data_IF_593683421216
#
_entry.id   IF_593683421216
#
_cell.length_a   1.000
_cell.length_b   1.000
_cell.length_c   1.000
_cell.angle_alpha   90.00
_cell.angle_beta   90.00
_cell.angle_gamma   90.00
#
_symmetry.space_group_name_H-M   'P 1'
#
loop_
_entity.id
_entity.type
_entity.pdbx_description
1 polymer ?
#
# COMPACT_ATOMS: atom_id res chain seq x y z
N UNK A 1 -28.93 37.51 21.18
CA UNK A 1 -28.55 36.53 20.29
C UNK A 1 -27.30 35.93 19.74
N UNK A 2 -26.01 36.94 20.24
CA UNK A 2 -24.80 35.75 19.61
C UNK A 2 -24.53 34.62 20.86
N UNK A 3 -25.01 34.78 22.01
CA UNK A 3 -24.76 33.58 23.73
C UNK A 3 -24.85 32.24 22.69
N UNK A 4 -26.19 32.55 22.27
CA UNK A 4 -26.81 31.52 21.64
C UNK A 4 -26.34 30.55 20.51
N UNK A 5 -25.56 30.97 19.47
CA UNK A 5 -25.06 30.82 17.88
C UNK A 5 -23.68 29.86 18.52
N UNK A 6 -23.25 30.39 19.98
CA UNK A 6 -21.63 30.34 20.42
C UNK A 6 -22.32 28.34 20.77
N UNK A 7 -22.69 28.59 22.01
CA UNK A 7 -23.13 27.20 22.60
C UNK A 7 -23.71 26.21 21.62
N UNK A 8 -24.51 26.79 20.98
CA UNK A 8 -24.95 25.47 19.19
C UNK A 8 -23.77 25.01 18.64
N UNK A 9 -22.72 25.75 18.53
CA UNK A 9 -21.33 25.37 17.57
C UNK A 9 -20.72 24.53 19.16
N UNK A 10 -20.38 24.76 19.96
CA UNK A 10 -19.78 24.08 20.41
C UNK A 10 -20.28 22.56 21.32
N UNK A 11 -21.76 22.12 21.23
CA UNK A 11 -22.43 21.66 21.50
C UNK A 11 -22.44 20.35 20.65
N UNK A 12 -22.78 21.12 18.90
CA UNK A 12 -22.50 19.97 17.25
C UNK A 12 -20.93 19.89 17.59
N UNK A 13 -19.93 20.34 17.89
CA UNK A 13 -18.29 20.54 18.14
C UNK A 13 -17.80 18.84 18.70
N UNK A 14 -18.64 18.94 20.09
CA UNK A 14 -18.61 18.07 21.26
C UNK A 14 -19.41 16.85 20.35
N UNK A 15 -20.46 16.92 19.92
CA UNK A 15 -21.45 16.10 19.65
C UNK A 15 -20.94 15.38 18.41
N UNK A 16 -20.13 16.09 17.46
CA UNK A 16 -19.06 15.45 16.46
C UNK A 16 -17.90 14.65 16.64
N UNK A 17 -16.98 15.19 17.50
CA UNK A 17 -15.89 14.83 18.43
C UNK A 17 -16.55 13.01 19.12
N UNK A 18 -17.78 13.08 20.05
CA UNK A 18 -18.11 12.04 20.36
C UNK A 18 -18.80 10.73 19.31
N UNK A 19 -19.56 11.29 18.62
CA UNK A 19 -19.87 10.43 17.28
C UNK A 19 -18.59 10.12 16.43
N UNK A 20 -17.90 11.03 16.38
CA UNK A 20 -16.39 10.30 15.74
C UNK A 20 -15.41 9.76 17.06
N UNK A 21 -15.42 9.42 18.20
CA UNK A 21 -14.88 8.64 19.37
C UNK A 21 -15.40 7.29 19.15
N UNK A 22 -17.44 7.23 19.37
CA UNK A 22 -18.08 6.16 19.24
C UNK A 22 -17.59 5.23 18.11
N UNK A 23 -17.61 5.66 17.28
CA UNK A 23 -17.23 5.38 15.68
C UNK A 23 -16.03 4.80 15.58
N UNK A 24 -14.67 5.18 15.92
CA UNK A 24 -13.47 4.97 16.34
C UNK A 24 -13.76 3.55 17.46
N UNK A 25 -14.15 3.58 18.65
CA UNK A 25 -14.72 2.00 19.06
C UNK A 25 -15.34 1.16 18.92
N UNK A 26 -16.14 1.29 17.81
CA UNK A 26 -17.11 0.50 16.97
C UNK A 26 -16.21 -0.29 16.34
N UNK A 27 -15.44 0.18 15.50
CA UNK A 27 -14.46 -0.03 14.21
C UNK A 27 -12.83 -0.95 15.29
N UNK A 28 -12.63 -0.85 16.19
CA UNK A 28 -11.62 -1.47 16.82
C UNK A 28 -11.56 -3.03 17.00
N UNK A 29 -11.22 -3.74 15.29
CA UNK A 29 -11.13 -4.96 15.08
C UNK A 29 -9.62 -5.31 16.18
N UNK A 30 -9.79 -6.60 16.18
CA UNK A 30 -8.65 -7.46 16.87
C UNK A 30 -7.61 -7.50 16.13
N UNK A 31 -7.96 -7.99 15.19
CA UNK A 31 -7.03 -8.82 13.83
C UNK A 31 -7.93 -8.34 12.70
N UNK A 32 -7.11 -7.84 11.49
CA UNK A 32 -7.42 -7.43 10.04
C UNK A 32 -6.46 -8.32 9.23
N UNK A 33 -7.16 -9.04 8.00
CA UNK A 33 -6.71 -9.67 7.13
C UNK A 33 -7.76 -9.38 5.79
N UNK A 34 -6.92 -9.79 4.57
CA UNK A 34 -7.20 -9.11 3.58
C UNK A 34 -7.72 -7.68 3.14
N UNK A 35 -7.00 -6.60 3.62
CA UNK A 35 -6.90 -5.52 3.44
C UNK A 35 -5.41 -5.18 4.12
N UNK A 36 -5.09 -3.56 3.66
CA UNK A 36 -3.93 -2.96 4.33
C UNK A 36 -3.70 -2.70 6.03
N UNK A 37 -2.99 -3.36 6.78
CA UNK A 37 -3.42 -2.90 7.81
C UNK A 37 -2.31 -1.44 8.70
N UNK A 38 -3.16 -0.81 9.50
CA UNK A 38 -2.93 0.76 10.23
C UNK A 38 -2.60 0.98 11.46
N UNK A 39 -2.09 1.82 12.06
CA UNK A 39 -1.96 1.94 13.39
C UNK A 39 -1.77 0.99 14.18
N UNK A 40 -2.62 0.58 15.27
CA UNK A 40 -2.74 -0.02 15.99
C UNK A 40 -2.68 -1.55 15.58
N UNK A 41 -3.12 -1.70 14.51
CA UNK A 41 -3.46 -3.53 14.05
C UNK A 41 -2.06 -3.61 13.41
N UNK A 42 -1.32 -2.78 12.85
CA UNK A 42 0.00 -2.85 12.61
C UNK A 42 1.15 -3.45 14.00
N UNK A 43 1.58 -4.69 13.51
CA UNK A 43 2.90 -5.20 14.68
C UNK A 43 4.25 -5.57 13.73
N UNK A 44 4.74 -4.78 14.70
CA UNK A 44 6.84 -5.23 14.45
C UNK A 44 7.04 -4.21 13.17
N UNK A 45 8.35 -4.86 12.48
CA UNK A 45 8.71 -4.36 11.51
C UNK A 45 9.41 -3.11 11.93
N UNK A 46 9.72 -2.96 13.39
CA UNK A 46 10.49 -1.93 14.05
C UNK A 46 11.64 -0.88 12.59
N UNK A 47 12.54 -2.67 12.20
CA UNK A 47 14.11 -1.96 11.53
C UNK A 47 13.35 -1.76 10.51
N UNK A 48 12.26 -2.45 9.36
CA UNK A 48 12.14 -2.28 8.28
C UNK A 48 11.64 -1.17 8.08
N UNK A 49 10.76 -0.24 9.15
CA UNK A 49 9.81 0.58 9.00
C UNK A 49 11.03 1.70 9.00
N UNK A 50 12.15 1.85 10.13
CA UNK A 50 13.01 2.90 10.45
C UNK A 50 14.20 2.85 8.85
N UNK A 51 14.29 1.69 8.47
CA UNK A 51 15.08 1.77 7.39
C UNK A 51 14.61 2.28 5.76
N UNK A 52 13.05 2.21 5.77
CA UNK A 52 12.22 2.63 4.62
C UNK A 52 12.39 4.67 5.17
N UNK A 53 11.60 4.84 6.37
CA UNK A 53 11.57 6.45 6.96
C UNK A 53 12.94 6.78 6.41
N UNK A 54 14.27 6.23 6.90
CA UNK A 54 15.09 7.43 6.84
C UNK A 54 15.71 6.88 4.69
N UNK A 55 15.35 6.00 4.15
CA UNK A 55 15.79 6.12 2.52
C UNK A 55 14.86 7.33 1.92
N UNK A 56 13.46 7.22 2.30
CA UNK A 56 12.68 8.16 1.84
C UNK A 56 13.18 9.45 2.55
N UNK A 57 13.19 9.89 3.76
CA UNK A 57 13.87 11.15 3.98
C UNK A 57 15.26 11.91 3.50
N UNK A 58 15.89 10.55 2.79
CA UNK A 58 17.17 10.61 2.02
C UNK A 58 17.00 11.01 0.59
N UNK A 59 15.51 10.38 -0.38
CA UNK A 59 15.07 10.63 -1.50
C UNK A 59 16.04 9.24 -2.05
N UNK A 60 16.13 8.26 -1.32
CA UNK A 60 16.53 7.14 -1.95
C UNK A 60 15.48 6.10 -3.00
N UNK A 61 15.89 5.63 -4.14
CA UNK A 61 15.36 4.88 -4.82
C UNK A 61 14.98 3.32 -4.12
N UNK A 62 13.74 2.78 -3.71
CA UNK A 62 13.72 1.47 -3.23
C UNK A 62 13.23 0.47 -3.39
N UNK A 63 13.31 -0.58 -3.37
CA UNK A 63 12.82 -1.35 -4.34
C UNK A 63 12.05 -2.48 -3.19
N UNK A 64 10.81 -2.86 -2.97
CA UNK A 64 10.59 -3.61 -1.74
C UNK A 64 9.98 -4.73 -2.23
N UNK A 65 10.31 -5.94 -1.71
CA UNK A 65 10.11 -7.87 -2.24
C UNK A 65 9.87 -8.14 -1.40
N UNK A 66 8.51 -8.61 -1.51
CA UNK A 66 7.68 -9.65 -0.31
C UNK A 66 6.70 -10.72 -0.87
N UNK A 67 6.74 -11.87 -0.30
CA UNK A 67 5.56 -12.86 -0.79
C UNK A 67 4.32 -11.86 -0.64
N UNK A 68 3.04 -12.23 -1.30
CA UNK A 68 1.89 -11.54 -1.02
C UNK A 68 1.45 -11.90 0.26
N UNK A 69 0.64 -10.83 0.41
CA UNK A 69 -0.12 -10.74 2.33
C UNK A 69 1.26 -10.58 3.00
N UNK A 70 2.19 -10.17 2.90
CA UNK A 70 3.30 -9.84 3.72
C UNK A 70 3.59 -8.71 4.62
N UNK A 71 2.77 -7.69 4.09
CA UNK A 71 2.32 -6.28 4.62
C UNK A 71 3.56 -5.36 4.10
N UNK A 72 3.35 -5.09 2.60
CA UNK A 72 4.24 -4.50 1.92
C UNK A 72 3.70 -2.53 1.77
N UNK A 73 2.15 -2.88 1.46
CA UNK A 73 1.71 -1.93 1.34
C UNK A 73 1.44 -1.13 2.96
N UNK A 74 1.08 -2.36 3.57
CA UNK A 74 0.97 -1.87 4.89
C UNK A 74 2.07 -0.92 5.30
N UNK A 75 3.44 -1.30 5.13
CA UNK A 75 4.62 -1.08 5.72
C UNK A 75 4.55 0.53 5.17
N UNK A 76 4.42 0.74 3.59
CA UNK A 76 4.82 2.10 2.83
C UNK A 76 3.91 3.31 3.69
N UNK A 77 2.17 3.08 3.94
CA UNK A 77 1.44 3.53 4.19
C UNK A 77 1.86 3.97 6.13
N UNK A 78 2.78 2.94 6.82
CA UNK A 78 2.71 3.30 7.98
C UNK A 78 4.01 5.02 7.50
N UNK A 79 5.02 4.61 7.26
CA UNK A 79 6.39 5.23 6.67
C UNK A 79 5.41 6.49 6.17
N UNK A 80 4.45 6.42 5.22
CA UNK A 80 4.01 8.09 4.53
C UNK A 80 2.88 8.29 5.64
N UNK A 81 2.65 7.80 7.20
CA UNK A 81 1.95 8.49 7.86
C UNK A 81 3.10 9.18 9.30
N UNK A 82 4.44 8.45 9.09
CA UNK A 82 5.17 8.86 10.17
C UNK A 82 6.48 9.82 9.56
N UNK A 83 6.23 10.66 8.31
CA UNK A 83 6.75 11.33 7.79
C UNK A 83 5.69 12.72 7.95
N UNK A 84 6.93 13.37 8.52
CA UNK A 84 6.18 14.59 9.30
C UNK A 84 6.76 16.15 8.82
N UNK A 85 8.29 15.66 7.85
CA UNK A 85 8.81 16.42 6.99
C UNK A 85 7.75 17.42 5.89
N UNK A 86 7.18 18.81 5.78
CA UNK A 86 6.30 19.47 5.20
C UNK A 86 7.36 19.41 3.88
N UNK A 87 8.34 19.08 3.55
CA UNK A 87 8.98 19.11 2.49
C UNK A 87 9.10 18.05 1.58
N UNK A 88 8.90 16.62 2.30
CA UNK A 88 8.48 15.47 1.80
C UNK A 88 7.07 14.93 1.58
N UNK A 89 7.22 15.17 0.60
CA UNK A 89 5.08 14.06 -0.05
C UNK A 89 5.42 13.06 -0.31
N UNK A 90 4.37 12.13 0.25
CA UNK A 90 4.00 10.48 -0.17
C UNK A 90 3.57 9.74 -1.19
N UNK A 91 2.95 10.31 -2.27
CA UNK A 91 2.26 9.22 -3.19
C UNK A 91 1.70 8.08 -3.39
N UNK A 92 0.96 7.70 -3.36
CA UNK A 92 0.68 6.01 -3.37
C UNK A 92 -0.17 5.51 -4.33
N UNK A 93 0.50 4.39 -5.18
CA UNK A 93 -0.40 3.97 -6.01
C UNK A 93 -0.46 3.07 -6.26
N UNK A 94 -1.62 2.24 -6.86
CA UNK A 94 -1.54 0.84 -6.90
C UNK A 94 -1.80 0.22 -8.43
N UNK A 95 -1.06 -0.17 -9.23
CA UNK A 95 -0.91 -0.64 -11.00
C UNK A 95 -1.50 -1.90 -11.30
N UNK A 96 -1.95 -2.42 -10.36
CA UNK A 96 -2.78 -3.90 -10.82
C UNK A 96 -3.39 -4.18 -11.68
N UNK A 97 -4.00 -3.36 -11.97
CA UNK A 97 -5.12 -3.46 -13.37
C UNK A 97 -4.99 -2.84 -14.06
N UNK A 98 -3.88 -1.93 -14.81
CA UNK A 98 -3.10 -1.53 -15.56
C UNK A 98 -2.99 -2.28 -16.08
N UNK A 99 -3.84 -2.55 -17.84
CA UNK A 99 -3.49 -3.36 -18.66
C UNK A 99 -2.11 -3.15 -19.78
N UNK A 100 -2.11 -1.99 -19.85
CA UNK A 100 -1.18 -1.66 -20.82
C UNK A 100 -0.28 -0.26 -20.51
N UNK A 101 0.44 0.51 -21.27
CA UNK A 101 1.10 2.12 -20.62
C UNK A 101 0.18 2.88 -20.85
N UNK A 102 -1.05 2.69 -21.51
CA UNK A 102 -1.72 4.06 -21.57
C UNK A 102 -2.65 3.94 -20.07
N UNK A 103 -3.31 2.82 -19.60
CA UNK A 103 -3.45 2.69 -18.51
C UNK A 103 -2.74 3.24 -17.59
N UNK A 104 -1.18 2.86 -17.55
CA UNK A 104 -0.73 3.39 -16.64
C UNK A 104 -0.35 4.69 -16.55
N UNK A 105 -0.05 5.21 -17.64
CA UNK A 105 0.56 6.69 -18.05
C UNK A 105 -0.99 7.56 -17.37
N UNK A 106 -2.02 7.10 -17.71
CA UNK A 106 -3.58 7.98 -17.33
C UNK A 106 -3.70 7.79 -15.23
N UNK A 107 -3.03 6.76 -15.12
CA UNK A 107 -3.48 6.83 -13.47
C UNK A 107 -2.36 7.07 -12.84
N UNK A 108 -0.48 7.12 -13.77
CA UNK A 108 -0.11 8.08 -12.95
C UNK A 108 -0.03 9.35 -12.98
N UNK A 109 -1.06 10.02 -13.82
CA UNK A 109 -0.63 11.59 -14.11
C UNK A 109 -2.29 11.81 -13.29
N UNK A 110 -2.94 11.32 -13.22
CA UNK A 110 -4.36 11.57 -12.29
C UNK A 110 -4.09 11.14 -10.51
N UNK A 111 -3.17 10.53 -10.55
CA UNK A 111 -3.03 9.90 -8.98
C UNK A 111 -1.88 11.44 -8.67
N UNK A 112 -1.02 11.71 -9.18
CA UNK A 112 0.34 12.38 -8.80
C UNK A 112 -0.83 13.99 -9.17
N UNK A 113 -1.84 14.66 -10.08
CA UNK A 113 -2.63 15.65 -9.63
C UNK A 113 -3.63 15.34 -8.12
N UNK A 114 -4.06 14.14 -7.67
CA UNK A 114 -4.85 14.43 -6.92
C UNK A 114 -4.28 14.33 -5.50
N UNK A 115 -2.56 13.56 -5.36
CA UNK A 115 -2.51 13.73 -4.02
C UNK A 115 -1.64 14.90 -3.82
N UNK A 116 -1.22 15.52 -5.07
CA UNK A 116 -0.37 16.79 -4.87
C UNK A 116 -1.06 17.88 -4.69
N UNK A 117 -2.22 18.00 -4.74
CA UNK A 117 -3.41 19.24 -5.16
C UNK A 117 -2.55 20.01 -3.82
N UNK A 118 -2.42 21.60 -4.60
CA UNK A 118 -2.64 22.66 -3.82
C UNK A 118 -3.42 23.86 -4.13
N UNK A 119 -3.79 24.58 -3.11
CA UNK A 119 -4.61 25.68 -2.85
C UNK A 119 -3.97 27.03 -3.45
N UNK A 120 -2.60 27.13 -4.26
CA UNK A 120 -2.35 28.37 -4.86
C UNK A 120 -2.59 28.16 -6.18
N UNK A 121 -3.31 28.95 -6.51
CA UNK A 121 -3.81 29.39 -7.98
C UNK A 121 -2.41 29.36 -9.10
N UNK A 122 -1.46 29.99 -8.77
CA UNK A 122 -0.17 29.97 -9.61
C UNK A 122 0.44 28.41 -10.14
N UNK A 123 0.71 27.34 -8.82
CA UNK A 123 1.16 26.26 -8.91
C UNK A 123 -0.06 25.85 -10.01
N UNK A 124 -1.40 25.88 -9.35
CA UNK A 124 -2.88 25.33 -10.18
C UNK A 124 -2.26 25.45 -11.79
N UNK A 125 -1.92 26.89 -12.01
CA UNK A 125 -2.06 27.51 -13.18
C UNK A 125 -0.62 27.00 -14.63
N UNK A 126 0.18 26.68 -13.84
CA UNK A 126 0.99 26.34 -14.18
C UNK A 126 1.37 24.52 -14.99
N UNK A 127 0.96 23.74 -13.98
CA UNK A 127 0.61 22.65 -14.33
C UNK A 127 -0.62 22.26 -15.10
N UNK A 128 -1.15 23.11 -15.06
CA UNK A 128 -1.91 23.19 -16.24
C UNK A 128 -1.88 23.61 -17.37
N UNK A 129 -0.98 24.22 -17.34
CA UNK A 129 -0.65 25.11 -18.64
C UNK A 129 0.20 23.62 -19.35
N UNK A 130 1.07 23.07 -18.59
CA UNK A 130 1.74 21.76 -18.95
C UNK A 130 1.25 21.00 -19.12
N UNK A 131 -0.33 20.72 -18.51
CA UNK A 131 -1.25 19.67 -18.71
C UNK A 131 -2.02 19.78 -20.42
N UNK A 132 -2.32 21.21 -20.65
CA UNK A 132 -2.68 21.58 -21.69
C UNK A 132 -1.76 20.98 -22.96
N UNK A 133 -0.55 21.09 -23.16
CA UNK A 133 0.26 20.94 -23.48
C UNK A 133 0.59 19.64 -24.16
N UNK A 134 0.35 18.38 -23.00
CA UNK A 134 0.39 17.13 -22.94
C UNK A 134 -0.68 16.73 -23.90
N UNK A 135 -2.14 17.17 -24.00
CA UNK A 135 -3.15 16.90 -24.12
C UNK A 135 -4.06 18.24 -24.45
N UNK A 136 -3.99 18.40 -25.66
CA UNK A 136 -5.04 19.63 -26.46
C UNK A 136 -6.45 19.28 -26.02
N UNK A 137 -7.14 18.47 -25.39
CA UNK A 137 -8.46 17.68 -25.29
C UNK A 137 -8.51 17.52 -23.81
N UNK A 138 -7.64 17.80 -22.95
CA UNK A 138 -8.39 18.02 -21.25
C UNK A 138 -9.18 18.71 -21.02
N UNK A 139 -10.65 18.37 -20.83
CA UNK A 139 -11.48 18.86 -20.51
C UNK A 139 -11.60 19.54 -18.50
N UNK A 140 -11.35 20.26 -18.82
CA UNK A 140 -11.00 20.39 -16.96
C UNK A 140 -12.40 20.77 -16.41
N UNK A 141 -13.14 20.13 -15.66
CA UNK A 141 -13.99 20.80 -14.54
C UNK A 141 -14.10 21.83 -13.80
N UNK A 142 -14.45 23.10 -13.88
CA UNK A 142 -14.51 23.88 -13.23
C UNK A 142 -14.50 24.17 -11.65
N UNK A 143 -14.91 22.74 -11.43
CA UNK A 143 -14.96 22.43 -9.60
C UNK A 143 -13.42 22.29 -9.16
N UNK A 144 -13.67 22.56 -7.84
CA UNK A 144 -12.29 22.70 -6.87
C UNK A 144 -11.26 20.99 -7.22
N UNK A 145 -9.77 21.39 -7.48
CA UNK A 145 -9.02 20.17 -7.32
C UNK A 145 -9.12 19.01 -6.71
N UNK A 146 -9.91 19.21 -5.18
CA UNK A 146 -10.26 17.84 -4.83
C UNK A 146 -11.45 17.03 -5.04
N UNK A 147 -11.80 17.15 -5.95
CA UNK A 147 -13.11 16.36 -6.81
C UNK A 147 -12.40 16.18 -8.12
N UNK A 148 -11.66 16.82 -9.02
CA UNK A 148 -11.36 15.82 -10.18
C UNK A 148 -11.13 14.75 -10.16
N UNK A 149 -11.79 13.86 -10.67
CA UNK A 149 -11.48 12.56 -11.56
C UNK A 149 -10.88 12.95 -12.91
N UNK A 150 -9.51 13.37 -12.54
CA UNK A 150 -9.15 13.80 -14.21
C UNK A 150 -8.72 12.46 -15.08
N UNK A 151 -9.71 12.14 -15.71
CA UNK A 151 -9.33 11.01 -17.09
C UNK A 151 -8.25 11.90 -18.25
N UNK A 152 -7.21 11.76 -18.21
CA UNK A 152 -6.52 12.71 -19.11
C UNK A 152 -6.96 11.85 -20.16
N UNK A 153 -7.30 11.23 -20.40
CA UNK A 153 -7.68 10.70 -22.12
C UNK A 153 -6.47 10.35 -22.91
N UNK A 154 -5.89 9.63 -22.04
CA UNK A 154 -4.38 9.47 -22.84
C UNK A 154 -4.75 8.23 -24.07
N UNK A 155 -4.53 8.12 -24.99
CA UNK A 155 -4.66 7.19 -26.08
C UNK A 155 -2.96 7.15 -27.21
N UNK A 156 -3.61 6.07 -27.42
CA UNK A 156 -1.74 6.11 -28.76
C UNK A 156 -1.57 6.93 -29.61
N UNK A 157 -2.91 7.99 -29.86
CA UNK A 157 -3.34 8.72 -31.06
C UNK A 157 -2.37 10.23 -30.91
N UNK A 158 -2.76 10.47 -29.10
CA UNK A 158 -2.74 11.54 -28.68
C UNK A 158 -1.58 11.98 -26.83
N UNK A 159 -1.07 10.50 -26.94
CA UNK A 159 0.19 10.85 -25.99
C UNK A 159 1.76 10.90 -26.31
N UNK A 160 2.01 11.88 -24.93
CA UNK A 160 3.83 11.90 -24.89
C UNK A 160 4.36 11.52 -23.78
N UNK A 161 4.74 10.48 -24.22
CA UNK A 161 5.09 9.52 -22.60
C UNK A 161 6.20 10.26 -22.03
N UNK A 162 6.99 11.09 -22.64
CA UNK A 162 8.32 11.79 -21.74
C UNK A 162 7.67 12.90 -21.21
N UNK A 163 6.78 13.05 -21.79
CA UNK A 163 6.50 14.40 -20.97
C UNK A 163 4.99 14.35 -19.34
N UNK A 164 3.99 13.16 -19.64
CA UNK A 164 4.08 12.65 -18.60
C UNK A 164 4.91 12.14 -17.66
N UNK A 165 5.73 11.83 -17.95
CA UNK A 165 6.90 10.98 -16.67
C UNK A 165 7.36 12.27 -16.43
N UNK A 166 7.56 13.53 -16.80
CA UNK A 166 8.42 14.63 -15.83
C UNK A 166 7.00 15.16 -15.09
N UNK A 167 6.37 15.19 -15.29
CA UNK A 167 4.98 15.71 -14.17
C UNK A 167 5.41 15.64 -12.89
N UNK A 168 5.80 14.43 -12.18
CA UNK A 168 6.48 14.69 -10.96
C UNK A 168 7.55 15.26 -10.73
N UNK A 169 8.77 15.49 -11.43
CA UNK A 169 9.87 16.29 -11.44
C UNK A 169 9.32 18.15 -11.42
N UNK A 170 8.42 18.06 -12.13
CA UNK A 170 7.81 19.59 -11.99
C UNK A 170 6.83 20.12 -11.24
N UNK A 171 5.94 19.04 -10.67
CA UNK A 171 5.24 18.99 -9.39
C UNK A 171 6.20 19.35 -8.01
N UNK A 172 7.21 18.68 -8.22
CA UNK A 172 8.21 19.13 -7.01
C UNK A 172 8.65 20.00 -6.64
N UNK A 173 9.02 20.69 -8.19
CA UNK A 173 9.71 22.08 -8.04
C UNK A 173 9.11 23.25 -8.51
N UNK A 174 8.15 23.19 -8.61
CA UNK A 174 6.53 24.01 -8.37
C UNK A 174 6.48 24.05 -7.23
N UNK A 175 6.30 23.44 -6.52
CA UNK A 175 6.08 23.31 -4.38
C UNK A 175 6.99 23.35 -3.65
N UNK A 176 8.37 23.27 -4.06
CA UNK A 176 9.51 23.48 -3.43
C UNK A 176 9.67 22.40 -2.44
N UNK A 177 8.88 20.90 -2.74
CA UNK A 177 9.19 19.44 -2.15
C UNK A 177 10.03 18.47 -2.86
N UNK A 178 10.39 17.29 -1.73
CA UNK A 178 11.14 16.16 -2.58
C UNK A 178 9.30 15.31 -2.63
N UNK A 179 9.21 14.49 -4.22
CA UNK A 179 8.37 13.87 -3.81
C UNK A 179 8.42 12.44 -3.96
N UNK A 180 8.05 11.75 -2.77
CA UNK A 180 8.20 9.88 -3.37
C UNK A 180 7.22 9.31 -3.49
N UNK A 181 7.09 8.49 -4.95
CA UNK A 181 6.54 7.87 -5.38
C UNK A 181 6.23 6.12 -5.11
N UNK A 182 5.29 6.16 -4.46
CA UNK A 182 5.02 4.76 -4.18
C UNK A 182 4.35 4.21 -5.05
N UNK A 183 4.75 2.65 -5.86
CA UNK A 183 4.14 1.70 -7.15
C UNK A 183 4.22 0.90 -6.67
N UNK A 184 2.68 0.41 -6.08
CA UNK A 184 2.50 -1.04 -5.77
C UNK A 184 2.18 -2.02 -6.86
N UNK A 185 2.18 -3.26 -7.01
CA UNK A 185 1.81 -4.24 -8.04
C UNK A 185 3.26 -4.09 -9.62
N UNK A 186 4.61 -3.12 -9.39
CA UNK A 186 5.05 -2.46 -10.08
C UNK A 186 5.64 -3.77 -11.46
N UNK A 187 5.43 -4.80 -11.07
CA UNK A 187 5.72 -5.81 -11.82
C UNK A 187 4.95 -6.08 -12.64
N UNK A 188 3.87 -5.52 -12.96
CA UNK A 188 2.67 -5.55 -13.52
C UNK A 188 3.35 -4.27 -15.32
N UNK A 189 3.88 -3.67 -14.98
CA UNK A 189 5.13 -3.46 -16.12
C UNK A 189 5.72 -4.05 -17.00
N UNK A 190 6.52 -5.38 -16.49
CA UNK A 190 6.44 -6.27 -16.80
C UNK A 190 5.76 -7.48 -18.04
N UNK A 191 4.30 -7.64 -17.17
CA UNK A 191 3.28 -7.97 -18.22
C UNK A 191 2.73 -6.92 -19.48
N UNK A 192 3.17 -5.71 -19.90
CA UNK A 192 2.61 -5.07 -20.69
C UNK A 192 3.38 -5.90 -22.49
N UNK A 193 2.50 -5.23 -23.73
CA UNK A 193 3.09 -5.64 -24.90
C UNK A 193 4.55 -5.73 -25.19
N UNK A 194 4.75 -4.25 -24.84
CA UNK A 194 5.71 -3.83 -25.34
C UNK A 194 6.74 -3.05 -24.38
N UNK A 195 6.83 -4.30 -23.03
CA UNK A 195 7.37 -4.33 -21.85
C UNK A 195 8.86 -3.22 -21.68
N UNK A 196 9.62 -3.73 -22.82
CA UNK A 196 11.19 -3.21 -22.29
C UNK A 196 11.38 -2.14 -23.12
N UNK A 197 10.56 -1.40 -23.97
CA UNK A 197 10.20 -0.36 -24.17
C UNK A 197 9.87 0.47 -23.13
N UNK A 198 8.72 0.02 -22.48
CA UNK A 198 8.26 1.12 -21.51
C UNK A 198 9.13 0.86 -20.40
N UNK A 199 9.80 -0.01 -19.80
CA UNK A 199 11.00 0.04 -19.13
C UNK A 199 12.36 1.03 -19.36
N UNK A 200 12.36 0.93 -20.42
CA UNK A 200 13.87 1.51 -21.23
C UNK A 200 13.20 3.26 -20.81
N UNK A 201 11.92 3.41 -21.20
CA UNK A 201 11.50 4.91 -21.13
C UNK A 201 11.29 5.42 -19.69
N UNK A 202 10.72 4.83 -19.17
CA UNK A 202 10.50 4.78 -17.42
C UNK A 202 12.21 5.10 -16.78
N UNK A 203 12.96 4.37 -16.79
CA UNK A 203 14.51 4.35 -16.54
C UNK A 203 14.98 5.95 -16.98
N UNK A 204 15.07 5.62 -18.37
CA UNK A 204 15.20 6.75 -18.96
C UNK A 204 15.16 8.34 -18.13
N UNK A 205 14.26 8.04 -18.14
CA UNK A 205 13.41 9.68 -17.41
C UNK A 205 13.87 9.55 -15.62
N UNK A 206 13.21 8.89 -15.26
CA UNK A 206 13.38 9.03 -13.68
C UNK A 206 14.49 8.79 -13.20
N UNK A 207 15.85 8.00 -13.78
CA UNK A 207 16.83 8.38 -13.29
C UNK A 207 17.82 10.04 -13.00
N UNK A 208 17.02 10.56 -13.95
CA UNK A 208 17.55 11.90 -13.88
C UNK A 208 16.84 12.90 -13.36
N UNK A 209 15.32 12.92 -12.68
CA UNK A 209 14.63 13.67 -11.47
C UNK A 209 15.94 13.78 -10.52
N UNK A 210 15.81 14.91 -9.65
CA UNK A 210 16.48 15.60 -8.43
C UNK A 210 15.66 15.05 -7.47
N UNK A 211 14.09 16.11 -7.89
CA UNK A 211 12.93 16.15 -6.53
C UNK A 211 12.81 15.05 -6.31
N UNK A 212 12.54 13.63 -7.26
CA UNK A 212 11.45 12.63 -7.08
C UNK A 212 12.49 11.45 -6.56
N UNK A 213 12.10 10.52 -6.13
CA UNK A 213 12.80 9.40 -5.84
C UNK A 213 11.23 8.15 -5.45
N UNK A 214 11.13 7.26 -5.97
CA UNK A 214 10.76 5.51 -6.23
C UNK A 214 10.90 4.93 -5.00
N UNK A 215 9.52 4.47 -4.61
CA UNK A 215 9.69 3.00 -4.09
C UNK A 215 8.70 1.95 -4.61
N UNK A 216 9.59 1.36 -5.47
CA UNK A 216 8.47 0.07 -6.71
C UNK A 216 8.52 -1.55 -5.67
N UNK A 217 7.62 -1.22 -5.42
CA UNK A 217 7.47 -2.91 -4.96
C UNK A 217 6.04 -3.98 -5.08
N UNK A 218 6.45 -5.00 -5.15
CA UNK A 218 5.13 -6.49 -5.68
C UNK A 218 5.28 -6.96 -4.80
N UNK A 219 4.13 -8.54 -5.35
CA UNK A 219 4.16 -9.31 -4.79
C UNK A 219 4.61 -10.42 -5.38
N UNK A 220 4.91 -10.29 -6.69
CA UNK A 220 5.59 -11.97 -7.43
C UNK A 220 7.10 -11.03 -7.32
N UNK A 221 7.28 -12.22 -6.57
CA UNK A 221 9.07 -12.45 -6.28
C UNK A 221 9.66 -12.53 -7.75
N UNK A 222 9.54 -13.39 -8.39
CA UNK A 222 10.50 -13.57 -9.77
C UNK A 222 10.26 -12.74 -10.18
N UNK A 223 8.99 -11.71 -10.70
CA UNK A 223 9.15 -11.24 -11.70
C UNK A 223 10.11 -9.58 -11.10
N UNK A 224 9.77 -9.36 -10.14
CA UNK A 224 10.47 -8.53 -9.22
C UNK A 224 11.78 -8.42 -9.23
N UNK A 225 12.26 -10.13 -9.12
CA UNK A 225 13.82 -10.38 -9.20
C UNK A 225 13.91 -9.87 -10.58
N UNK A 226 13.25 -10.35 -11.75
CA UNK A 226 13.80 -10.28 -13.23
C UNK A 226 13.79 -8.99 -13.57
N UNK A 227 12.97 -7.90 -13.02
CA UNK A 227 13.26 -6.47 -13.27
C UNK A 227 14.47 -5.92 -12.70
N UNK A 228 14.71 -5.78 -11.35
CA UNK A 228 15.97 -5.09 -11.05
C UNK A 228 17.10 -6.08 -10.52
N UNK A 229 17.20 -7.45 -10.92
CA UNK A 229 18.58 -8.23 -10.78
C UNK A 229 19.17 -8.25 -11.69
N UNK A 230 18.28 -8.57 -12.73
CA UNK A 230 18.92 -9.16 -14.53
C UNK A 230 19.16 -7.66 -15.08
N UNK A 231 20.98 -7.90 -15.40
CA UNK A 231 21.55 -7.39 -16.01
C UNK A 231 21.12 -6.75 -17.27
N UNK A 232 20.29 -7.41 -17.89
CA UNK A 232 19.94 -7.09 -19.36
C UNK A 232 18.23 -6.39 -19.41
N UNK A 233 17.90 -6.60 -18.18
CA UNK A 233 17.03 -5.14 -17.78
C UNK A 233 16.85 -3.92 -17.76
N UNK A 234 16.13 -2.98 -18.26
CA UNK A 234 16.55 -1.52 -17.69
C UNK A 234 16.66 -0.82 -16.47
N UNK A 235 15.82 -1.68 -15.79
CA UNK A 235 15.84 -1.17 -14.22
C UNK A 235 16.69 -2.45 -13.43
N UNK A 236 17.74 -3.00 -14.00
CA UNK A 236 18.90 -3.46 -12.70
C UNK A 236 19.87 -2.20 -12.17
N UNK A 237 19.55 -2.22 -11.29
CA UNK A 237 20.59 -1.81 -9.61
C UNK A 237 19.57 -0.04 -10.07
N UNK A 238 18.28 0.40 -9.90
CA UNK A 238 17.63 1.21 -10.31
C UNK A 238 17.74 1.75 -9.03
N UNK A 239 17.60 0.80 -7.41
CA UNK A 239 17.31 1.39 -6.20
C UNK A 239 18.12 0.40 -5.18
N UNK A 240 17.57 0.43 -3.98
CA UNK A 240 18.19 -0.25 -3.15
C UNK A 240 17.16 -1.54 -2.79
N UNK A 241 17.61 -2.83 -2.80
CA UNK A 241 16.72 -3.49 -2.52
C UNK A 241 16.61 -3.87 -1.08
N UNK A 242 14.83 -4.16 -0.86
CA UNK A 242 14.65 -4.12 0.44
C UNK A 242 13.64 -5.75 0.65
N UNK A 243 14.46 -6.48 1.17
CA UNK A 243 13.40 -7.63 1.40
C UNK A 243 12.70 -7.75 2.49
N UNK A 244 11.27 -7.50 2.65
CA UNK A 244 10.59 -8.06 4.09
C UNK A 244 10.50 -9.46 4.04
N UNK A 245 11.31 -10.07 5.31
CA UNK A 245 10.99 -11.97 5.79
C UNK A 245 9.95 -11.66 6.82
N UNK A 246 9.47 -12.88 7.04
CA UNK A 246 8.42 -13.26 7.74
C UNK A 246 8.59 -12.32 9.46
N UNK A 247 7.62 -12.53 9.84
CA UNK A 247 7.54 -11.85 11.18
C UNK A 247 7.84 -12.81 12.08
N UNK A 248 8.78 -12.56 13.62
CA UNK A 248 9.24 -13.75 13.91
C UNK A 248 7.91 -13.95 15.04
N UNK A 249 7.92 -15.35 15.15
CA UNK A 249 7.20 -15.83 15.81
C UNK A 249 7.07 -15.03 17.51
N UNK A 250 8.21 -14.78 18.43
CA UNK A 250 7.96 -14.26 19.08
C UNK A 250 7.25 -12.22 19.50
N UNK A 251 7.64 -11.78 18.09
CA UNK A 251 6.55 -10.15 17.96
C UNK A 251 5.32 -10.60 17.74
N UNK A 252 4.65 -12.19 17.04
CA UNK A 252 3.48 -12.09 16.97
C UNK A 252 2.79 -12.85 17.96
N UNK A 253 3.41 -13.41 19.09
CA UNK A 253 2.92 -13.87 20.36
C UNK A 253 2.40 -13.06 21.09
N UNK A 254 3.30 -11.81 21.58
CA UNK A 254 3.47 -10.69 21.67
C UNK A 254 1.96 -9.55 21.77
N UNK A 255 1.87 -9.88 20.19
CA UNK A 255 0.61 -9.16 19.69
C UNK A 255 -0.47 -9.76 19.47
N UNK A 256 -0.65 -11.38 19.02
CA UNK A 256 -2.14 -12.00 19.89
C UNK A 256 -2.45 -11.73 20.84
N UNK A 257 -1.45 -11.62 22.07
CA UNK A 257 -1.99 -12.20 23.26
C UNK A 257 -2.57 -10.68 23.83
N UNK A 258 -2.09 -9.46 23.14
CA UNK A 258 -2.73 -8.04 23.71
C UNK A 258 -3.63 -7.99 22.83
N UNK A 259 -3.94 -8.64 21.54
CA UNK A 259 -5.39 -8.33 20.98
C UNK A 259 -6.92 -9.28 21.87
N UNK A 260 -6.08 -10.51 22.29
CA UNK A 260 -6.95 -11.10 23.12
C UNK A 260 -7.32 -10.22 24.48
N UNK A 261 -6.37 -9.73 24.82
CA UNK A 261 -6.34 -9.14 26.15
C UNK A 261 -7.79 -7.84 25.97
N UNK A 262 -7.82 -7.35 24.93
CA UNK A 262 -8.52 -6.06 24.27
C UNK A 262 -9.47 -6.11 24.58
N UNK A 263 -10.04 -7.52 24.31
CA UNK A 263 -11.41 -8.14 23.72
C UNK A 263 -11.98 -8.91 25.48
N UNK A 264 -11.10 -8.55 26.59
CA UNK A 264 -11.24 -9.27 27.98
C UNK A 264 -11.46 -10.64 27.68
N UNK A 265 -10.50 -11.53 26.94
CA UNK A 265 -10.28 -12.79 26.39
C UNK A 265 -8.39 -13.10 26.82
N UNK A 266 -8.46 -14.18 26.98
CA UNK A 266 -7.05 -15.05 27.40
C UNK A 266 -6.94 -16.16 26.64
N UNK A 267 -5.21 -15.46 25.93
CA UNK A 267 -4.72 -16.84 25.18
C UNK A 267 -3.33 -17.05 25.90
N UNK A 268 -3.13 -18.23 26.09
CA UNK A 268 -1.60 -18.93 26.43
C UNK A 268 -0.23 -18.50 25.56
N UNK A 269 0.55 -18.51 26.02
CA UNK A 269 1.78 -17.99 24.81
C UNK A 269 1.97 -19.20 24.04
N UNK A 270 1.53 -20.12 24.81
CA UNK A 270 1.82 -21.66 23.96
C UNK A 270 0.55 -21.80 23.07
N UNK A 271 -0.62 -21.75 22.88
CA UNK A 271 -1.28 -21.34 22.22
C UNK A 271 -1.56 -20.42 21.22
N UNK A 272 -0.84 -19.30 21.65
CA UNK A 272 -0.27 -18.57 20.48
C UNK A 272 0.61 -18.50 19.75
N UNK A 273 1.79 -19.05 20.43
CA UNK A 273 2.59 -19.68 19.15
C UNK A 273 2.36 -20.66 18.60
N UNK A 274 1.47 -21.76 18.72
CA UNK A 274 1.18 -22.61 17.91
C UNK A 274 0.65 -22.15 16.88
N UNK A 275 -0.56 -20.85 16.76
CA UNK A 275 -1.28 -20.14 15.95
C UNK A 275 -0.29 -19.60 14.76
N UNK A 276 0.82 -19.05 15.33
CA UNK A 276 2.36 -18.58 14.37
C UNK A 276 2.78 -20.25 13.76
N UNK A 277 2.98 -21.24 14.81
CA UNK A 277 3.55 -22.20 13.49
C UNK A 277 2.93 -23.02 12.70
N UNK A 278 1.48 -23.24 13.19
CA UNK A 278 0.42 -23.83 12.20
C UNK A 278 0.43 -23.14 10.85
N UNK A 279 0.68 -22.09 11.04
CA UNK A 279 0.63 -21.32 9.38
C UNK A 279 1.92 -20.49 9.14
N UNK A 280 2.89 -20.94 8.98
CA UNK A 280 4.31 -20.73 8.89
C UNK A 280 4.61 -19.00 9.45
N UNK A 281 4.31 -18.54 10.37
CA UNK A 281 4.21 -17.15 10.30
C UNK A 281 4.17 -16.19 9.24
N UNK A 282 2.94 -16.96 8.02
CA UNK A 282 1.95 -15.91 7.29
C UNK A 282 1.37 -15.08 7.80
N UNK A 283 1.58 -13.33 7.55
CA UNK A 283 0.98 -12.45 8.22
C UNK A 283 -0.27 -12.40 7.75
N UNK A 284 -0.97 -12.61 6.81
CA UNK A 284 -2.26 -12.32 6.69
C UNK A 284 -3.25 -13.65 7.62
N UNK A 285 -2.24 -14.86 7.41
CA UNK A 285 -2.96 -16.46 7.97
C UNK A 285 -2.84 -16.53 9.37
N UNK A 286 -1.86 -15.72 10.00
CA UNK A 286 -1.93 -15.16 11.81
C UNK A 286 -2.85 -14.93 12.24
N UNK A 287 -3.03 -13.48 11.07
CA UNK A 287 -4.35 -12.39 11.68
C UNK A 287 -5.17 -13.17 12.01
N UNK A 288 -5.85 -13.74 9.95
CA UNK A 288 -7.02 -15.21 10.45
C UNK A 288 -7.37 -15.62 11.06
N UNK A 289 -6.12 -16.76 11.65
CA UNK A 289 -6.38 -17.91 12.55
C UNK A 289 -6.25 -17.42 14.11
N UNK A 290 -5.61 -16.60 14.20
CA UNK A 290 -5.72 -15.64 15.32
C UNK A 290 -7.24 -15.19 15.95
N UNK A 291 -7.70 -14.32 14.47
CA UNK A 291 -9.34 -14.15 14.80
C UNK A 291 -10.14 -15.39 14.88
N UNK A 292 -10.20 -16.52 13.84
CA UNK A 292 -11.18 -17.35 14.29
C UNK A 292 -11.27 -17.96 15.81
N UNK A 293 -9.65 -18.36 16.17
CA UNK A 293 -9.72 -18.93 17.84
C UNK A 293 -10.35 -17.70 18.62
N UNK A 294 -9.58 -16.62 18.46
CA UNK A 294 -10.39 -15.52 19.01
C UNK A 294 -12.63 -15.98 19.43
N UNK A 295 -13.16 -16.13 17.80
CA UNK A 295 -14.11 -16.46 17.92
C UNK A 295 -14.45 -16.89 18.67
N UNK A 296 -13.80 -18.33 19.14
CA UNK A 296 -14.42 -19.88 19.36
C UNK A 296 -13.79 -19.76 20.83
N UNK A 297 -13.20 -18.80 21.59
CA UNK A 297 -13.37 -18.25 22.53
C UNK A 297 -14.24 -17.69 23.50
N UNK A 298 -14.42 -18.91 24.70
CA UNK A 298 -15.23 -17.44 25.49
C UNK A 298 -13.97 -16.34 26.39
N UNK A 299 -14.01 -16.97 27.58
CA UNK A 299 -12.74 -15.85 28.57
C UNK A 299 -11.42 -17.01 28.35
N UNK A 300 -10.87 -17.99 29.08
CA UNK A 300 -9.86 -18.75 28.57
C UNK A 300 -9.80 -19.33 27.10
N UNK A 301 -8.60 -19.26 26.64
CA UNK A 301 -8.86 -19.84 25.12
C UNK A 301 -8.28 -21.47 25.49
N UNK A 302 -9.49 -22.43 25.10
CA UNK A 302 -9.09 -24.21 25.41
C UNK A 302 -8.34 -24.15 24.14
N UNK A 303 -7.72 -25.76 24.27
CA UNK A 303 -7.19 -26.40 23.10
C UNK A 303 -8.34 -27.01 22.05
N UNK A 304 -9.69 -26.85 22.37
CA UNK A 304 -10.43 -27.13 21.28
C UNK A 304 -10.86 -26.19 20.72
N UNK A 305 -10.80 -24.64 21.39
CA UNK A 305 -11.00 -23.58 20.67
C UNK A 305 -10.03 -23.33 19.54
N UNK A 306 -8.68 -23.51 19.67
CA UNK A 306 -7.90 -23.50 19.04
C UNK A 306 -7.76 -24.42 17.55
N UNK A 307 -8.34 -25.75 17.94
CA UNK A 307 -9.07 -26.68 16.60
C UNK A 307 -9.41 -26.42 15.93
N UNK A 308 -10.81 -25.66 16.57
CA UNK A 308 -11.89 -25.07 15.95
C UNK A 308 -12.17 -24.30 14.88
N UNK A 309 -11.10 -22.96 15.78
CA UNK A 309 -10.38 -21.81 15.06
C UNK A 309 -9.68 -22.05 13.19
N UNK A 310 -8.73 -23.61 13.75
CA UNK A 310 -8.31 -24.14 12.35
C UNK A 310 -8.64 -24.67 11.49
N UNK A 311 -9.96 -25.39 12.04
CA UNK A 311 -11.14 -25.84 10.69
C UNK A 311 -11.59 -25.14 10.45
N UNK A 312 -12.14 -24.08 10.80
CA UNK A 312 -12.77 -22.72 10.23
C UNK A 312 -11.90 -21.68 9.26
N UNK A 313 -10.44 -22.23 9.36
CA UNK A 313 -9.18 -21.20 8.74
C UNK A 313 -9.21 -22.18 7.35
N UNK A 314 -9.46 -23.70 7.45
CA UNK A 314 -8.96 -24.98 6.61
C UNK A 314 -10.47 -24.84 5.43
N UNK A 315 -11.75 -24.50 5.82
CA UNK A 315 -12.91 -24.32 5.17
C UNK A 315 -13.12 -23.17 4.49
N UNK A 316 -12.50 -22.00 5.09
CA UNK A 316 -11.88 -21.04 4.42
C UNK A 316 -11.50 -20.75 3.32
N UNK A 317 -10.54 -21.74 2.91
CA UNK A 317 -9.22 -22.18 2.18
C UNK A 317 -9.44 -22.96 1.78
N UNK A 318 -10.59 -23.76 1.79
CA UNK A 318 -10.71 -24.92 0.74
C UNK A 318 -10.93 -24.63 -0.78
N UNK A 319 -11.37 -23.85 -0.89
CA UNK A 319 -11.26 -23.67 -2.72
C UNK A 319 -10.10 -22.90 -3.10
N UNK A 320 -9.57 -22.11 -2.47
CA UNK A 320 -8.19 -21.84 -3.41
C UNK A 320 -7.15 -23.35 -2.70
N UNK A 321 -7.35 -24.34 -2.38
CA UNK A 321 -6.11 -25.23 -2.25
C UNK A 321 -6.92 -26.39 -3.57
N UNK A 322 -8.20 -26.56 -3.52
CA UNK A 322 -9.10 -27.13 -4.73
C UNK A 322 -8.11 -26.60 -6.17
N UNK A 323 -7.83 -25.08 -6.33
CA UNK A 323 -7.44 -24.71 -7.52
C UNK A 323 -6.29 -24.85 -7.46
N UNK A 324 -5.03 -24.95 -6.86
CA UNK A 324 -3.60 -25.39 -6.26
C UNK A 324 -3.45 -26.57 -6.60
N UNK A 325 -4.25 -27.66 -6.26
CA UNK A 325 -4.34 -29.13 -6.92
C UNK A 325 -4.71 -29.16 -8.07
N UNK A 326 -5.93 -28.67 -8.56
CA UNK A 326 -6.35 -28.87 -9.87
C UNK A 326 -4.99 -28.05 -10.90
N UNK A 327 -4.23 -27.25 -10.44
CA UNK A 327 -3.45 -26.45 -11.68
C UNK A 327 -2.13 -27.49 -10.96
N UNK A 328 -1.69 -28.49 -10.37
CA UNK A 328 -0.69 -29.27 -10.45
C UNK A 328 -0.54 -30.52 -11.22
N UNK A 329 0.68 -30.58 -12.03
CA UNK A 329 0.86 -31.56 -13.03
C UNK A 329 0.39 -33.14 -12.30
N UNK A 330 -0.18 -33.58 -12.89
CA UNK A 330 -1.34 -35.45 -12.70
C UNK A 330 0.07 -36.05 -11.82
N UNK A 331 1.48 -36.06 -11.95
CA UNK A 331 2.35 -36.56 -11.00
C UNK A 331 2.54 -36.04 -9.66
N UNK A 332 2.00 -35.24 -9.31
CA UNK A 332 1.67 -34.55 -7.73
C UNK A 332 0.22 -35.07 -7.18
N UNK A 333 -0.47 -35.66 -7.86
CA UNK A 333 -1.85 -35.92 -7.50
C UNK A 333 -1.55 -37.14 -6.32
N UNK A 334 -0.83 -37.77 -6.24
CA UNK A 334 -0.71 -39.30 -5.65
C UNK A 334 -0.04 -39.12 -3.94
N UNK A 335 -0.54 -38.32 -3.12
CA UNK A 335 -0.52 -38.41 -1.62
C UNK A 335 -1.64 -38.18 -0.81
#
# INVERSE_FOLDING_TARGET
>A
MVHNFVVHKFVYHVLFLYICAKNRAIMNKAFVYGMSVEGENFTDRVKETKRLKLDFENGMNVILISPRRMGKSSIVKKVKAEITNPNIKVVFMDIYDCRNEYDFYNRFASVLMKETATKTEQIIENIKRFLVRLTPKIAFSPEPMSEMSISLGITPQNYQPEEILQLPELIAEEQGVHLIICIDEFQQIGEFEDSITVQKRLRGIWQHQRNVSYCLFGSKKHLMTKLFQNRKMPFFQFGEMMYLDKIPTADWVTFIRSRFESKDKHISEELAQRICETVENHSSYVQQLAWNVLVETDKETTEQDFENGVQALLAQCSGLFEQHIQGLPERHHLW
#
